data_IF_723779872541
#
_entry.id   IF_723779872541
#
_cell.length_a   1.000
_cell.length_b   1.000
_cell.length_c   1.000
_cell.angle_alpha   90.00
_cell.angle_beta   90.00
_cell.angle_gamma   90.00
#
_symmetry.space_group_name_H-M   'P 1'
#
loop_
_entity.id
_entity.type
_entity.pdbx_description
1 polymer ?
#
# COMPACT_ATOMS: atom_id res chain seq x y z
N UNK A 1 11.65 -12.37 9.08
CA UNK A 1 10.19 -11.89 9.42
C UNK A 1 10.77 -10.15 9.06
N UNK A 2 11.78 -9.52 9.81
CA UNK A 2 12.63 -8.14 9.41
C UNK A 2 12.95 -8.10 8.50
N UNK A 3 13.31 -9.07 7.58
CA UNK A 3 13.70 -8.23 6.40
C UNK A 3 12.78 -7.84 5.26
N UNK A 4 11.86 -8.74 5.38
CA UNK A 4 10.63 -8.33 4.63
C UNK A 4 10.09 -7.40 4.76
N UNK A 5 9.54 -6.88 6.15
CA UNK A 5 8.91 -5.68 6.01
C UNK A 5 10.02 -4.32 6.16
N UNK A 6 11.23 -4.89 6.33
CA UNK A 6 12.41 -3.52 5.30
C UNK A 6 11.71 -2.97 4.31
N UNK A 7 11.90 -4.38 3.61
CA UNK A 7 11.54 -4.04 1.91
C UNK A 7 10.29 -3.39 1.74
N UNK A 8 9.09 -4.10 2.14
CA UNK A 8 7.88 -3.43 2.22
C UNK A 8 7.75 -2.02 2.84
N UNK A 9 8.70 -1.58 3.73
CA UNK A 9 8.60 -0.01 4.20
C UNK A 9 8.98 0.22 3.24
N UNK A 10 10.44 0.18 2.56
CA UNK A 10 11.24 1.18 1.48
C UNK A 10 10.26 1.12 0.33
N UNK A 11 9.59 0.07 -0.16
CA UNK A 11 9.14 0.49 -1.39
C UNK A 11 7.71 1.27 -1.67
N UNK A 12 7.33 0.88 0.09
CA UNK A 12 6.24 1.91 0.29
C UNK A 12 6.40 3.52 0.38
N UNK A 13 7.59 4.12 0.88
CA UNK A 13 8.03 4.78 1.16
C UNK A 13 8.40 5.43 -0.42
N UNK A 14 9.20 4.44 -1.16
CA UNK A 14 9.97 5.23 -2.18
C UNK A 14 8.75 5.17 -2.85
N UNK A 15 7.40 4.69 -3.72
CA UNK A 15 6.41 4.73 -4.26
C UNK A 15 5.67 6.19 -3.80
N UNK A 16 5.33 7.12 -2.12
CA UNK A 16 5.26 7.99 -1.83
C UNK A 16 5.86 8.72 -2.14
N UNK A 17 7.52 8.68 -2.62
CA UNK A 17 8.45 9.84 -2.42
C UNK A 17 8.20 10.11 -4.13
N UNK A 18 8.14 9.01 -5.21
CA UNK A 18 8.06 8.74 -6.47
C UNK A 18 6.66 9.50 -6.66
N UNK A 19 5.20 9.26 -6.32
CA UNK A 19 3.82 10.26 -6.58
C UNK A 19 3.84 12.05 -6.57
N UNK A 20 4.92 12.57 -5.11
CA UNK A 20 4.90 13.42 -5.13
C UNK A 20 5.89 13.99 -6.51
N UNK A 21 7.18 13.34 -6.51
CA UNK A 21 7.62 13.70 -8.24
C UNK A 21 6.94 14.04 -9.17
N UNK A 22 6.42 13.16 -9.45
CA UNK A 22 5.27 13.16 -10.91
C UNK A 22 4.66 14.74 -10.29
N UNK A 23 3.82 14.53 -9.07
CA UNK A 23 3.61 15.82 -8.71
C UNK A 23 2.78 16.09 -7.42
N UNK A 24 2.87 17.33 -7.19
CA UNK A 24 2.01 17.82 -5.28
C UNK A 24 0.72 16.80 -5.51
N UNK A 25 -0.20 17.07 -6.30
CA UNK A 25 -1.77 16.38 -6.48
C UNK A 25 -1.65 14.98 -6.10
N UNK A 26 -0.87 14.76 -7.36
CA UNK A 26 -0.65 13.09 -7.25
C UNK A 26 -0.12 12.25 -5.55
N UNK A 27 0.85 13.55 -5.45
CA UNK A 27 1.18 12.77 -4.03
C UNK A 27 0.02 12.88 -3.49
N UNK A 28 -0.66 14.51 -2.96
CA UNK A 28 -1.33 14.24 -1.54
C UNK A 28 -2.84 13.05 -1.89
N UNK A 29 -3.25 12.66 -3.24
CA UNK A 29 -4.38 11.55 -3.53
C UNK A 29 -3.29 10.70 -3.57
N UNK A 30 -2.52 10.16 -3.61
CA UNK A 30 -1.85 8.93 -3.30
C UNK A 30 -2.06 8.11 -1.74
N UNK A 31 -1.85 9.21 -1.10
CA UNK A 31 -2.24 8.86 0.68
C UNK A 31 -3.42 8.17 1.10
N UNK A 32 -3.99 8.81 0.24
CA UNK A 32 -5.59 8.47 0.76
C UNK A 32 -5.94 6.88 0.14
N UNK A 33 -5.79 6.99 -1.04
CA UNK A 33 -5.76 5.72 -1.89
C UNK A 33 -4.96 4.61 -1.54
N UNK A 34 -3.87 4.94 -0.61
CA UNK A 34 -2.75 3.75 -0.31
C UNK A 34 -4.07 3.11 1.36
N UNK A 35 -4.25 4.25 1.83
CA UNK A 35 -4.95 3.94 3.21
C UNK A 35 -6.21 3.03 3.06
N UNK A 36 -7.13 3.18 1.56
CA UNK A 36 -8.32 2.75 1.27
C UNK A 36 -8.02 1.36 0.69
N UNK A 37 -6.85 1.22 0.27
CA UNK A 37 -5.95 -0.38 -0.54
C UNK A 37 -6.12 -1.04 0.54
N UNK A 38 -5.17 -0.71 2.00
CA UNK A 38 -5.13 -1.49 2.79
C UNK A 38 -6.40 -1.94 3.56
N UNK A 39 -7.04 -0.93 3.92
CA UNK A 39 -8.70 -1.34 4.71
C UNK A 39 -9.04 -2.71 3.43
N UNK A 40 -9.30 -2.23 2.14
CA UNK A 40 -9.76 -3.44 1.24
C UNK A 40 -9.03 -4.75 1.23
N UNK A 41 -8.12 -4.33 1.30
CA UNK A 41 -7.07 -5.92 1.66
C UNK A 41 -7.15 -6.39 2.69
N UNK A 42 -7.25 -5.61 4.01
CA UNK A 42 -7.58 -6.62 5.11
C UNK A 42 -9.25 -7.05 5.39
N UNK A 43 -9.95 -6.21 4.57
CA UNK A 43 -11.78 -6.55 4.52
C UNK A 43 -12.18 -8.11 3.57
N UNK A 44 -10.56 -8.11 2.35
CA UNK A 44 -10.44 -8.91 1.43
C UNK A 44 -10.12 -10.41 2.21
N UNK A 45 -9.02 -9.86 3.22
CA UNK A 45 -8.14 -11.12 3.31
C UNK A 45 -9.29 -12.41 3.77
N UNK A 46 -10.05 -12.37 4.52
CA UNK A 46 -11.19 -13.56 5.25
C UNK A 46 -11.58 -14.02 3.87
N UNK A 47 -12.16 -13.42 2.85
CA UNK A 47 -12.91 -13.81 1.66
C UNK A 47 -11.78 -14.72 0.96
N UNK A 48 -10.27 -13.99 0.53
CA UNK A 48 -9.10 -15.17 -0.06
C UNK A 48 -9.27 -15.98 0.72
N UNK A 49 -8.83 -16.39 2.00
CA UNK A 49 -8.67 -17.71 2.59
C UNK A 49 -10.23 -18.45 2.39
N UNK A 50 -11.52 -17.91 2.11
CA UNK A 50 -12.24 -19.14 2.33
C UNK A 50 -12.32 -19.27 0.47
N UNK A 51 -11.81 -18.72 -0.39
CA UNK A 51 -11.63 -19.18 -1.85
C UNK A 51 -10.46 -19.66 -2.23
N UNK A 52 -9.60 -19.93 -1.30
CA UNK A 52 -8.08 -20.50 -1.83
C UNK A 52 -7.79 -21.38 -0.83
N UNK A 53 -8.20 -21.64 0.75
CA UNK A 53 -7.90 -22.86 1.72
C UNK A 53 -9.10 -23.23 2.16
#
# INVERSE_FOLDING_TARGET
>A
MAKGAGFGAASHGAGTARSYELGQQEGVVASPVMMLSGVVVVLAAPVVRWLLF
#
